data_IF_081915083880
#
_entry.id   IF_081915083880
#
_cell.length_a   1.000
_cell.length_b   1.000
_cell.length_c   1.000
_cell.angle_alpha   90.00
_cell.angle_beta   90.00
_cell.angle_gamma   90.00
#
_symmetry.space_group_name_H-M   'P 1'
#
loop_
_entity.id
_entity.type
_entity.pdbx_description
1 polymer ?
#
# COMPACT_ATOMS: atom_id res chain seq x y z
N UNK A 1 15.68 29.65 -12.51
CA UNK A 1 15.69 28.51 -11.69
C UNK A 1 14.17 28.54 -10.98
N UNK A 2 13.23 27.24 -11.55
CA UNK A 2 11.95 27.51 -10.24
C UNK A 2 12.46 26.72 -8.89
N UNK A 3 12.20 27.06 -7.83
CA UNK A 3 12.60 26.76 -6.64
C UNK A 3 11.39 25.40 -6.37
N UNK A 4 12.47 24.24 -6.13
CA UNK A 4 12.02 22.88 -5.84
C UNK A 4 11.54 23.15 -4.33
N UNK A 5 10.38 23.19 -3.82
CA UNK A 5 10.33 23.01 -2.30
C UNK A 5 10.19 21.54 -1.76
N UNK A 6 10.68 21.27 -0.83
CA UNK A 6 9.94 19.78 -0.18
C UNK A 6 9.05 19.69 -0.22
N UNK A 7 8.50 18.25 -0.08
CA UNK A 7 7.49 18.42 0.26
C UNK A 7 7.18 18.95 1.99
N UNK A 8 6.57 19.68 2.33
CA UNK A 8 6.48 20.30 3.51
C UNK A 8 6.27 18.48 4.58
N UNK A 9 6.95 18.65 5.98
CA UNK A 9 6.79 17.66 6.71
C UNK A 9 5.96 16.10 6.29
N UNK A 10 6.64 15.31 4.93
CA UNK A 10 6.51 13.95 5.06
C UNK A 10 7.00 12.56 6.19
N UNK A 11 6.38 12.02 6.31
CA UNK A 11 6.86 10.92 7.50
C UNK A 11 6.39 9.60 7.06
N UNK A 12 7.01 8.69 6.65
CA UNK A 12 6.93 7.32 6.31
C UNK A 12 7.25 6.36 7.60
N UNK A 13 6.69 5.00 7.56
CA UNK A 13 7.08 4.18 8.23
C UNK A 13 6.50 2.83 8.38
N UNK A 14 7.02 1.93 9.18
CA UNK A 14 6.32 0.26 9.79
C UNK A 14 5.90 0.24 10.65
N UNK A 15 4.72 -0.36 11.02
CA UNK A 15 4.36 -0.94 12.64
C UNK A 15 3.95 -2.51 12.21
N UNK A 16 4.34 -3.35 13.42
CA UNK A 16 3.89 -4.34 13.28
C UNK A 16 2.79 -4.73 14.28
N UNK A 17 2.16 -5.59 14.12
CA UNK A 17 1.01 -5.66 14.93
C UNK A 17 0.97 -6.60 15.68
N UNK A 18 1.70 -6.75 16.44
CA UNK A 18 1.84 -7.45 18.00
C UNK A 18 2.56 -6.45 18.81
N UNK A 19 3.61 -5.34 18.53
CA UNK A 19 4.27 -4.08 19.18
C UNK A 19 2.77 -3.18 19.74
N UNK A 20 1.90 -3.04 19.68
CA UNK A 20 1.38 -1.95 19.48
C UNK A 20 -0.03 -1.77 20.17
N UNK A 21 0.29 -3.40 20.80
CA UNK A 21 -1.79 -3.28 20.90
C UNK A 21 -1.53 -4.70 21.91
N UNK A 22 -2.85 -3.37 23.08
CA UNK A 22 -3.91 -4.05 24.01
C UNK A 22 -4.92 -5.26 23.28
N UNK A 23 -4.55 -6.46 24.00
CA UNK A 23 -5.81 -7.25 23.57
C UNK A 23 -7.23 -7.24 24.54
N UNK A 24 -8.14 -6.70 23.91
CA UNK A 24 -9.28 -7.03 23.98
C UNK A 24 -9.72 -8.49 23.12
N UNK A 25 -10.56 -9.44 23.06
CA UNK A 25 -11.34 -10.41 22.06
C UNK A 25 -11.18 -9.64 20.73
N UNK A 26 -10.87 -10.75 19.94
CA UNK A 26 -10.63 -9.89 18.63
C UNK A 26 -10.28 -8.95 17.97
N UNK A 27 -10.56 -7.73 18.22
CA UNK A 27 -9.83 -6.61 17.88
C UNK A 27 -8.33 -6.00 18.85
N UNK A 28 -7.50 -5.87 17.39
CA UNK A 28 -6.18 -5.41 18.20
C UNK A 28 -6.02 -4.25 17.98
N UNK A 29 -5.90 -2.85 19.00
CA UNK A 29 -5.90 -1.63 18.74
C UNK A 29 -4.47 -1.05 19.22
N UNK A 30 -3.88 -0.04 18.58
CA UNK A 30 -2.65 0.57 18.66
C UNK A 30 -2.60 2.09 18.15
N UNK A 31 -1.38 2.59 17.87
CA UNK A 31 -0.78 3.75 18.12
C UNK A 31 0.73 3.96 16.85
N UNK A 32 0.11 4.97 15.66
CA UNK A 32 1.15 4.93 14.92
C UNK A 32 1.43 6.75 15.61
N UNK A 33 2.83 7.10 15.43
CA UNK A 33 3.40 8.11 16.50
C UNK A 33 4.03 9.06 15.46
N UNK A 34 4.21 10.11 15.05
CA UNK A 34 5.27 11.15 14.22
C UNK A 34 4.76 12.70 14.59
N UNK A 35 5.81 13.34 14.10
CA UNK A 35 5.79 15.01 14.86
C UNK A 35 5.73 16.13 13.64
N UNK A 36 5.89 17.12 13.98
CA UNK A 36 6.10 18.26 13.03
C UNK A 36 4.60 19.06 12.80
N UNK A 37 3.33 18.05 13.01
CA UNK A 37 1.91 18.63 12.40
C UNK A 37 1.29 19.52 13.65
N UNK A 38 2.13 20.31 14.12
CA UNK A 38 1.92 21.26 15.51
C UNK A 38 0.51 21.27 15.58
N UNK A 39 -0.06 22.21 14.38
CA UNK A 39 -1.96 22.36 14.56
C UNK A 39 -2.59 21.85 13.86
N UNK A 40 -2.14 20.92 13.12
CA UNK A 40 -3.26 20.63 12.04
C UNK A 40 -2.90 19.04 11.96
N UNK A 41 -4.17 18.04 11.92
CA UNK A 41 -3.27 16.67 11.92
C UNK A 41 -3.37 15.92 10.40
N UNK A 42 -2.47 15.28 10.38
CA UNK A 42 -1.90 14.88 8.74
C UNK A 42 -3.35 14.22 8.12
N UNK A 43 -3.12 13.90 7.20
CA UNK A 43 -3.72 12.50 6.32
C UNK A 43 -3.05 11.38 6.48
N UNK A 44 -3.51 10.16 7.07
CA UNK A 44 -2.61 9.48 7.18
C UNK A 44 -2.92 8.43 6.17
N UNK A 45 -2.55 7.45 5.43
CA UNK A 45 -2.43 6.42 4.40
C UNK A 45 -1.94 5.23 4.72
N UNK A 46 -2.80 4.33 5.11
CA UNK A 46 -1.89 3.01 5.61
C UNK A 46 -1.61 1.96 3.63
N UNK A 47 -1.17 0.95 4.14
CA UNK A 47 -1.13 0.24 3.12
C UNK A 47 -0.45 -1.16 3.50
N UNK A 48 -0.47 -2.29 3.22
CA UNK A 48 -0.02 -3.60 3.82
C UNK A 48 1.28 -3.84 3.13
N UNK A 49 2.22 -4.05 3.85
CA UNK A 49 3.78 -4.12 3.49
C UNK A 49 3.76 -5.89 3.53
N UNK A 50 3.79 -6.01 4.91
CA UNK A 50 4.08 -7.68 5.02
C UNK A 50 2.39 -8.09 5.58
N UNK A 51 2.25 -9.70 5.28
CA UNK A 51 1.58 -11.07 5.45
C UNK A 51 1.83 -11.86 5.80
N UNK A 52 1.37 -11.96 6.86
CA UNK A 52 1.93 -13.69 7.15
C UNK A 52 0.53 -14.20 7.90
N UNK A 53 -0.52 -14.93 7.05
CA UNK A 53 -1.73 -15.17 7.48
C UNK A 53 -2.11 -16.67 6.68
N UNK A 54 -2.68 -17.41 7.54
CA UNK A 54 -3.43 -18.58 6.89
C UNK A 54 -4.68 -18.40 6.41
N UNK A 55 -5.38 -17.67 6.92
CA UNK A 55 -6.59 -17.06 5.82
C UNK A 55 -6.54 -15.64 5.27
N UNK A 56 -6.57 -15.29 4.55
CA UNK A 56 -6.42 -14.11 3.38
C UNK A 56 -7.52 -13.02 4.02
N UNK A 57 -7.37 -12.57 5.27
CA UNK A 57 -8.29 -11.82 5.85
C UNK A 57 -7.39 -10.66 6.31
N UNK A 58 -7.23 -9.55 6.22
CA UNK A 58 -6.59 -8.29 6.85
C UNK A 58 -7.18 -6.94 6.63
N UNK A 59 -7.48 -5.99 7.88
CA UNK A 59 -8.06 -4.68 7.64
C UNK A 59 -7.41 -4.05 8.73
N UNK A 60 -6.87 -2.79 8.72
CA UNK A 60 -6.56 -1.68 8.98
C UNK A 60 -7.33 -0.42 9.37
N UNK A 61 -7.68 -0.48 10.64
CA UNK A 61 -8.50 0.69 10.57
C UNK A 61 -8.18 2.26 11.34
N UNK A 62 -7.80 3.45 10.79
CA UNK A 62 -7.65 4.54 11.40
C UNK A 62 -9.23 5.02 12.27
N UNK A 63 -9.38 5.10 13.14
CA UNK A 63 -10.04 5.57 14.07
C UNK A 63 -10.17 7.32 14.53
N UNK A 64 -8.82 7.79 14.91
CA UNK A 64 -8.41 8.98 15.13
C UNK A 64 -7.44 9.52 14.75
N UNK A 65 -7.17 10.78 14.46
CA UNK A 65 -5.63 10.99 14.26
C UNK A 65 -6.14 12.45 14.91
N UNK A 66 -4.49 12.94 15.33
CA UNK A 66 -4.10 13.64 16.36
C UNK A 66 -2.53 14.02 15.42
N UNK A 67 -2.56 15.56 15.80
CA UNK A 67 -1.30 16.03 15.39
C UNK A 67 0.43 15.03 15.54
N UNK A 68 0.19 14.16 16.42
CA UNK A 68 1.68 13.44 16.81
C UNK A 68 1.50 12.10 16.82
N UNK A 69 0.44 11.43 16.94
CA UNK A 69 -0.81 10.12 16.36
C UNK A 69 -1.70 10.26 15.93
N UNK A 70 -1.98 8.60 15.46
CA UNK A 70 -3.02 7.96 14.89
C UNK A 70 -3.40 7.14 15.70
N UNK A 71 -4.27 6.88 15.90
CA UNK A 71 -5.00 5.44 16.71
C UNK A 71 -5.62 4.93 15.26
N UNK A 72 -5.38 3.40 15.79
CA UNK A 72 -5.66 2.30 14.79
C UNK A 72 -6.64 1.01 15.30
N UNK A 73 -6.78 0.60 14.56
CA UNK A 73 -7.35 -0.80 14.84
C UNK A 73 -7.46 -1.72 14.07
N UNK A 74 -6.61 -3.19 14.33
CA UNK A 74 -6.62 -4.26 13.31
C UNK A 74 -7.37 -5.41 13.61
N UNK A 75 -8.24 -5.90 12.46
CA UNK A 75 -8.68 -6.62 12.25
C UNK A 75 -8.21 -8.26 11.15
N UNK A 76 -7.82 -8.74 11.58
CA UNK A 76 -7.60 -10.38 11.13
C UNK A 76 -8.23 -11.39 11.57
N UNK A 77 -8.51 -12.66 10.95
CA UNK A 77 -8.40 -13.79 11.06
C UNK A 77 -7.56 -14.47 11.56
N UNK A 78 -7.46 -14.77 12.67
CA UNK A 78 -6.29 -15.95 12.72
C UNK A 78 -6.77 -17.17 13.09
N UNK A 79 -5.88 -18.32 11.89
CA UNK A 79 -6.23 -19.49 12.31
C UNK A 79 -4.70 -20.13 12.86
N UNK A 80 -4.58 -21.15 13.54
CA UNK A 80 -4.15 -21.52 14.40
C UNK A 80 -2.34 -22.36 13.96
N UNK A 81 -1.71 -20.86 13.67
CA UNK A 81 -0.25 -21.14 13.43
C UNK A 81 0.94 -20.12 13.85
N UNK A 82 1.39 -20.35 15.00
CA UNK A 82 2.83 -20.00 15.02
C UNK A 82 3.22 -18.92 15.18
N UNK A 83 4.00 -18.10 16.86
CA UNK A 83 4.11 -16.84 16.87
C UNK A 83 5.04 -16.06 16.74
N UNK A 84 5.89 -16.51 15.20
CA UNK A 84 7.20 -15.87 14.79
C UNK A 84 7.08 -14.78 13.72
N UNK A 85 6.20 -14.43 13.19
CA UNK A 85 6.44 -13.30 12.39
C UNK A 85 4.48 -12.77 12.31
N UNK A 86 4.67 -11.16 12.35
CA UNK A 86 3.30 -10.42 12.63
C UNK A 86 3.26 -10.10 11.00
N UNK A 87 1.77 -9.74 10.50
CA UNK A 87 1.46 -8.67 9.21
C UNK A 87 1.81 -7.26 9.72
N UNK A 88 2.62 -6.85 8.88
CA UNK A 88 3.07 -4.86 9.05
C UNK A 88 2.25 -4.36 8.46
N UNK A 89 2.07 -3.16 8.62
CA UNK A 89 1.66 -1.65 7.71
C UNK A 89 2.56 -1.21 7.31
N UNK A 90 2.76 -0.47 6.27
CA UNK A 90 3.46 0.82 6.17
C UNK A 90 2.05 2.13 6.39
N UNK A 91 2.76 2.76 6.80
CA UNK A 91 2.36 4.21 7.10
C UNK A 91 2.69 5.10 6.05
N UNK A 92 1.88 6.22 6.10
CA UNK A 92 2.58 7.66 5.08
C UNK A 92 1.63 9.27 5.76
N UNK A 93 2.14 9.59 6.35
CA UNK A 93 1.73 10.92 7.26
C UNK A 93 2.07 12.04 5.90
N UNK A 94 1.18 12.68 5.48
CA UNK A 94 1.10 13.65 4.79
C UNK A 94 0.92 15.05 5.40
N UNK A 95 1.19 16.36 5.01
CA UNK A 95 0.49 17.43 5.47
C UNK A 95 -0.91 18.22 4.56
N UNK A 96 -1.78 18.43 4.89
CA UNK A 96 -3.00 18.93 4.89
C UNK A 96 -2.46 19.96 3.73
N UNK A 97 -1.57 20.77 3.66
CA UNK A 97 -2.02 21.80 3.17
C UNK A 97 -1.02 22.11 1.82
N UNK A 98 -0.45 21.08 1.04
CA UNK A 98 0.37 21.19 0.28
C UNK A 98 -1.28 21.04 -0.72
N UNK A 99 -1.28 21.93 -2.24
CA UNK A 99 -2.61 21.50 -2.71
C UNK A 99 -2.45 20.75 -3.82
N UNK A 100 -1.39 20.43 -4.27
CA UNK A 100 -0.77 19.37 -5.28
C UNK A 100 -0.97 18.65 -5.11
N UNK A 101 -0.89 17.71 -3.38
CA UNK A 101 -1.50 16.04 -3.03
C UNK A 101 -2.86 15.94 -2.97
N UNK A 102 -3.55 14.82 -3.30
CA UNK A 102 -4.35 14.60 -3.14
C UNK A 102 -4.29 12.94 -3.18
N UNK A 103 -5.54 12.25 -2.10
CA UNK A 103 -5.48 10.99 -1.52
C UNK A 103 -6.59 10.49 -0.77
N UNK A 104 -7.25 9.43 -1.16
CA UNK A 104 -8.24 8.84 -0.39
C UNK A 104 -7.72 7.26 -0.56
N UNK A 105 -8.97 6.49 0.09
CA UNK A 105 -9.44 5.40 0.06
C UNK A 105 -10.61 4.68 -0.80
N UNK A 106 -11.13 3.93 -1.19
CA UNK A 106 -12.00 2.96 -1.57
C UNK A 106 -12.29 1.52 -1.34
N UNK A 107 -13.15 1.15 -0.93
CA UNK A 107 -14.18 0.12 -0.05
C UNK A 107 -14.74 -0.55 -1.00
N UNK A 108 -14.48 -1.26 -1.62
CA UNK A 108 -15.41 -2.92 -2.46
C UNK A 108 -16.45 -2.94 -2.04
N UNK A 109 -16.61 -2.73 -0.65
CA UNK A 109 -18.08 -2.58 -0.04
C UNK A 109 -19.13 -1.32 -0.01
N UNK A 110 -18.28 -0.14 -0.21
CA UNK A 110 -19.59 0.64 -1.12
C UNK A 110 -20.28 0.29 -2.10
N UNK A 111 -19.91 -0.57 -3.22
CA UNK A 111 -20.14 -0.77 -4.04
C UNK A 111 -21.05 -2.38 -3.85
N UNK A 112 -20.59 -3.31 -3.39
CA UNK A 112 -21.63 -4.59 -3.30
C UNK A 112 -21.58 -5.06 -2.02
N UNK A 113 -22.58 -5.81 -1.74
CA UNK A 113 -22.22 -6.77 -0.70
C UNK A 113 -21.31 -7.90 -0.33
N UNK A 114 -20.26 -7.97 1.08
CA UNK A 114 -19.14 -9.42 0.97
C UNK A 114 -19.81 -10.60 0.75
N UNK A 115 -21.49 -10.80 0.69
CA UNK A 115 -22.27 -11.75 0.27
C UNK A 115 -22.49 -11.79 -1.26
N UNK A 116 -21.86 -11.42 -2.06
CA UNK A 116 -22.22 -11.21 -3.20
C UNK A 116 -20.71 -10.37 -3.88
N UNK A 117 -19.79 -11.67 -3.87
CA UNK A 117 -18.60 -11.02 -4.69
C UNK A 117 -18.67 -10.66 -5.87
N UNK A 118 -17.55 -9.84 -6.58
CA UNK A 118 -17.71 -9.34 -7.96
C UNK A 118 -15.79 -9.79 -8.04
N UNK A 119 -15.83 -10.20 -9.12
CA UNK A 119 -14.45 -10.36 -9.86
C UNK A 119 -13.65 -9.08 -10.40
N UNK A 120 -14.68 -8.00 -10.09
CA UNK A 120 -14.03 -6.80 -10.72
C UNK A 120 -15.11 -5.43 -10.37
N UNK A 121 -14.37 -4.96 -9.79
CA UNK A 121 -14.99 -3.78 -9.16
C UNK A 121 -14.10 -2.13 -8.99
N UNK A 122 -15.01 -1.54 -10.35
CA UNK A 122 -14.29 -0.68 -10.65
C UNK A 122 -15.00 0.76 -10.25
N UNK A 123 -14.56 1.83 -9.61
CA UNK A 123 -15.03 3.49 -9.71
C UNK A 123 -14.57 4.66 -9.83
N UNK A 124 -15.25 5.80 -10.36
CA UNK A 124 -14.81 7.17 -11.11
C UNK A 124 -14.32 7.84 -9.44
N UNK A 125 -12.97 8.21 -9.33
CA UNK A 125 -13.02 8.91 -8.26
C UNK A 125 -12.41 10.22 -8.80
N UNK A 126 -12.83 11.46 -8.42
CA UNK A 126 -12.97 12.30 -9.05
C UNK A 126 -11.90 13.29 -8.02
N UNK A 127 -11.23 13.78 -8.24
CA UNK A 127 -10.04 14.60 -7.70
C UNK A 127 -11.11 16.15 -7.35
N UNK A 128 -10.86 16.52 -5.93
CA UNK A 128 -11.59 17.63 -5.50
C UNK A 128 -10.74 18.52 -5.96
N UNK A 129 -9.35 18.90 -6.70
CA UNK A 129 -9.46 19.83 -7.24
C UNK A 129 -8.52 19.15 -8.95
N UNK A 130 -8.84 19.99 -10.00
CA UNK A 130 -8.51 19.60 -11.22
C UNK A 130 -7.03 20.00 -11.12
N UNK A 131 -5.87 18.81 -11.88
CA UNK A 131 -4.92 19.16 -12.02
C UNK A 131 -4.86 19.96 -13.89
N UNK A 132 -3.44 20.61 -14.11
CA UNK A 132 -3.49 21.13 -15.30
C UNK A 132 -3.22 20.17 -16.50
N UNK A 133 -2.60 18.90 -15.79
CA UNK A 133 -2.41 17.98 -16.76
C UNK A 133 -2.96 16.82 -15.88
N UNK A 134 -2.60 15.81 -16.65
CA UNK A 134 -2.93 14.16 -16.15
C UNK A 134 -1.62 13.79 -14.98
N UNK A 135 -2.03 13.93 -14.05
CA UNK A 135 -1.11 13.51 -12.53
C UNK A 135 -0.46 12.24 -12.55
N UNK A 136 0.17 12.12 -12.02
CA UNK A 136 1.18 10.74 -11.61
C UNK A 136 -0.17 10.04 -10.47
N UNK A 137 -0.49 8.65 -10.44
CA UNK A 137 -1.69 8.41 -9.42
C UNK A 137 -0.88 6.81 -9.20
N UNK A 138 -1.27 6.51 -8.30
CA UNK A 138 -0.51 5.23 -7.75
C UNK A 138 -1.45 4.95 -6.69
N UNK A 139 -1.86 3.23 -6.29
CA UNK A 139 -3.31 3.14 -5.83
C UNK A 139 -2.52 1.72 -4.91
N UNK A 140 -2.44 1.13 -3.70
CA UNK A 140 -2.57 -0.24 -3.45
C UNK A 140 -3.01 -0.64 -2.41
N UNK A 141 -2.81 -1.84 -1.92
CA UNK A 141 -4.21 -2.62 -1.10
C UNK A 141 -3.87 -1.91 0.09
N UNK A 142 -4.75 -1.50 0.67
CA UNK A 142 -5.09 -1.18 2.50
C UNK A 142 -5.86 -2.20 3.52
N UNK A 143 -6.27 -3.31 2.27
CA UNK A 143 -7.01 -4.27 2.90
C UNK A 143 -7.32 -5.25 2.17
N UNK A 144 -7.46 -6.66 2.27
CA UNK A 144 -7.82 -7.56 1.70
C UNK A 144 -8.93 -8.46 2.29
N UNK A 145 -9.94 -9.31 1.89
CA UNK A 145 -10.72 -10.62 2.35
C UNK A 145 -10.59 -11.40 0.99
N UNK A 146 -10.23 -12.59 1.13
CA UNK A 146 -10.48 -13.50 0.01
C UNK A 146 -11.13 -14.99 0.32
N UNK A 147 -12.26 -15.39 -0.09
CA UNK A 147 -12.53 -16.60 0.10
C UNK A 147 -11.35 -17.83 0.28
N UNK A 148 -10.78 -18.26 1.76
CA UNK A 148 -9.88 -19.13 1.69
C UNK A 148 -10.00 -20.55 1.08
N UNK A 149 -10.96 -20.98 0.28
CA UNK A 149 -11.09 -22.65 -0.18
C UNK A 149 -10.60 -22.18 -1.83
N UNK A 150 -9.87 -21.01 -1.82
CA UNK A 150 -9.60 -20.75 -3.37
C UNK A 150 -8.23 -19.97 -2.95
N UNK A 151 -7.01 -20.01 -4.45
CA UNK A 151 -5.80 -19.12 -3.94
C UNK A 151 -6.26 -17.63 -4.09
N UNK A 152 -5.28 -17.26 -3.24
CA UNK A 152 -5.25 -15.31 -2.95
C UNK A 152 -5.10 -14.65 -4.49
N UNK A 153 -5.84 -13.90 -4.95
CA UNK A 153 -5.87 -13.37 -6.09
C UNK A 153 -6.50 -11.92 -5.79
N UNK A 154 -5.55 -10.84 -5.88
CA UNK A 154 -6.01 -9.21 -5.53
C UNK A 154 -5.03 -8.54 -6.48
N UNK A 155 -5.79 -7.72 -7.40
CA UNK A 155 -4.98 -6.51 -8.25
C UNK A 155 -5.44 -5.21 -7.75
N UNK A 156 -5.27 -3.91 -7.33
CA UNK A 156 -5.35 -2.68 -7.65
C UNK A 156 -4.72 -1.90 -8.28
N UNK A 157 -5.36 -1.20 -9.39
CA UNK A 157 -4.55 -0.03 -10.47
C UNK A 157 -5.41 0.96 -10.69
N UNK A 158 -4.78 2.02 -10.89
CA UNK A 158 -5.43 3.31 -11.36
C UNK A 158 -5.49 2.87 -13.11
N UNK A 159 -6.61 3.32 -13.98
CA UNK A 159 -6.76 3.47 -15.10
C UNK A 159 -7.31 4.69 -15.39
N UNK A 160 -8.03 5.38 -16.72
CA UNK A 160 -8.50 6.56 -17.38
C UNK A 160 -8.12 7.28 -16.41
N UNK A 161 -6.56 7.83 -16.39
CA UNK A 161 -6.42 9.10 -15.79
C UNK A 161 -6.62 9.98 -16.32
N UNK A 162 -7.20 11.17 -15.81
CA UNK A 162 -7.45 12.71 -16.43
C UNK A 162 -7.12 13.71 -15.64
N UNK A 163 -7.28 14.97 -15.65
CA UNK A 163 -6.88 16.33 -15.09
C UNK A 163 -7.98 16.29 -13.93
N UNK A 164 -9.14 15.58 -13.61
CA UNK A 164 -10.01 15.78 -13.05
C UNK A 164 -10.46 14.38 -12.30
N UNK A 165 -9.79 13.35 -12.47
CA UNK A 165 -10.41 12.10 -11.57
C UNK A 165 -9.39 10.88 -12.27
N UNK A 166 -9.70 10.05 -11.60
CA UNK A 166 -9.25 8.29 -12.38
C UNK A 166 -9.93 7.58 -12.15
N UNK A 167 -9.88 6.25 -12.90
CA UNK A 167 -10.90 4.56 -12.58
C UNK A 167 -10.13 4.23 -11.40
N UNK A 168 -10.60 3.89 -10.28
CA UNK A 168 -9.90 2.76 -9.31
C UNK A 168 -10.54 1.09 -9.84
N UNK A 169 -9.66 0.55 -9.55
CA UNK A 169 -9.72 -0.67 -10.01
C UNK A 169 -9.60 -1.52 -8.71
N UNK A 170 -10.30 -2.28 -8.32
CA UNK A 170 -10.00 -3.36 -7.63
C UNK A 170 -10.61 -4.96 -7.69
N UNK A 171 -9.34 -5.71 -8.53
CA UNK A 171 -10.06 -6.79 -9.52
C UNK A 171 -9.06 -7.97 -8.74
N UNK A 172 -9.77 -9.24 -8.86
CA UNK A 172 -9.37 -10.64 -9.38
C UNK A 172 -9.95 -11.09 -10.37
N UNK A 173 -9.49 -12.45 -10.40
CA UNK A 173 -9.35 -13.62 -11.54
C UNK A 173 -9.68 -14.90 -11.20
N UNK A 174 -9.69 -15.79 -12.09
CA UNK A 174 -10.04 -17.16 -11.94
C UNK A 174 -10.86 -17.31 -11.23
N UNK A 175 -10.87 -18.44 -10.26
CA UNK A 175 -11.87 -19.15 -8.99
C UNK A 175 -11.62 -18.32 -7.84
N UNK A 176 -11.26 -17.04 -7.66
CA UNK A 176 -11.03 -16.39 -6.39
C UNK A 176 -12.14 -15.46 -6.25
N UNK A 177 -12.50 -15.87 -5.27
CA UNK A 177 -14.20 -14.85 -4.37
C UNK A 177 -13.33 -13.72 -3.64
N UNK A 178 -13.29 -12.43 -3.98
CA UNK A 178 -12.81 -11.50 -3.38
C UNK A 178 -14.24 -10.92 -2.92
N UNK A 179 -14.16 -11.27 -1.26
CA UNK A 179 -15.22 -10.95 -0.51
C UNK A 179 -15.05 -9.62 -0.02
N UNK A 180 -13.70 -8.49 -0.20
CA UNK A 180 -13.61 -7.56 0.17
C UNK A 180 -12.34 -6.87 -0.06
N UNK A 181 -11.99 -5.86 -1.17
CA UNK A 181 -10.81 -4.82 -0.76
C UNK A 181 -11.23 -3.40 -0.67
N UNK A 182 -9.75 -3.19 0.32
CA UNK A 182 -9.83 -1.88 0.27
C UNK A 182 -8.60 -1.37 -0.39
N UNK A 183 -8.82 0.18 -1.34
CA UNK A 183 -7.27 0.39 -1.58
C UNK A 183 -6.95 1.95 -1.50
N UNK A 184 -6.32 2.58 -1.03
CA UNK A 184 -5.28 3.96 -0.89
C UNK A 184 -4.90 4.16 -2.07
N UNK A 185 -5.01 5.58 -2.12
CA UNK A 185 -4.13 6.12 -3.17
C UNK A 185 -3.92 7.66 -3.14
N UNK A 186 -2.66 8.03 -3.95
CA UNK A 186 -2.09 9.17 -3.93
C UNK A 186 -2.09 9.66 -5.56
N UNK A 187 -2.10 10.71 -5.81
CA UNK A 187 -2.04 11.68 -6.54
C UNK A 187 -1.36 12.90 -6.37
N UNK A 188 -0.66 13.50 -7.58
CA UNK A 188 0.13 14.32 -7.74
C UNK A 188 0.54 14.62 -9.18
N UNK A 189 1.23 16.16 -8.81
CA UNK A 189 1.59 16.56 -10.23
C UNK A 189 2.76 15.91 -11.52
N UNK A 190 2.51 15.40 -12.10
CA UNK A 190 3.52 14.88 -13.03
C UNK A 190 4.94 15.65 -12.82
N UNK A 191 5.15 17.12 -13.07
CA UNK A 191 5.94 18.02 -12.67
C UNK A 191 6.94 18.13 -11.90
N UNK A 192 6.13 17.61 -10.63
CA UNK A 192 6.85 17.63 -8.96
C UNK A 192 8.23 16.82 -9.04
N UNK A 193 9.28 17.51 -8.85
CA UNK A 193 10.04 17.15 -8.86
C UNK A 193 10.94 16.48 -7.44
N UNK A 194 10.25 17.02 -6.70
CA UNK A 194 10.75 16.15 -4.80
C UNK A 194 9.97 15.18 -4.76
N UNK A 195 8.95 14.97 -5.71
CA UNK A 195 8.16 13.62 -5.23
C UNK A 195 8.04 12.11 -6.55
N UNK A 196 8.73 10.96 -6.49
CA UNK A 196 8.41 10.05 -7.42
C UNK A 196 8.18 8.90 -6.65
N UNK A 197 7.07 8.36 -7.89
CA UNK A 197 6.59 6.64 -7.79
C UNK A 197 6.29 5.93 -8.69
N UNK A 198 6.13 4.80 -8.34
CA UNK A 198 6.37 3.65 -9.48
C UNK A 198 5.86 2.53 -8.73
N UNK A 199 5.70 1.44 -9.54
CA UNK A 199 5.63 0.14 -9.36
C UNK A 199 6.38 -0.67 -9.57
N UNK A 200 6.80 -2.27 -9.16
CA UNK A 200 7.21 -3.31 -9.73
C UNK A 200 6.41 -4.24 -8.97
N UNK A 201 6.94 -5.32 -10.06
CA UNK A 201 5.91 -6.32 -9.77
C UNK A 201 7.23 -8.01 -9.55
N UNK A 202 7.25 -9.29 -9.24
CA UNK A 202 7.86 -10.51 -9.44
C UNK A 202 8.12 -10.60 -10.81
N UNK A 203 7.20 -10.70 -11.70
CA UNK A 203 6.88 -10.64 -13.08
C UNK A 203 8.02 -9.67 -13.84
N UNK A 204 8.70 -8.48 -12.97
CA UNK A 204 9.70 -7.87 -14.06
C UNK A 204 11.19 -8.53 -13.58
N UNK A 205 11.03 -9.65 -13.04
CA UNK A 205 12.21 -10.19 -13.17
C UNK A 205 12.55 -11.77 -13.02
N UNK A 206 12.09 -12.02 -14.65
CA UNK A 206 12.19 -13.68 -15.12
C UNK A 206 13.00 -14.44 -14.48
N UNK A 207 12.29 -15.02 -13.38
CA UNK A 207 13.19 -16.03 -12.99
C UNK A 207 13.73 -17.02 -13.40
N UNK A 208 14.75 -17.89 -14.41
CA UNK A 208 14.70 -19.14 -14.54
C UNK A 208 14.41 -20.55 -13.45
N UNK A 209 14.12 -19.99 -12.26
CA UNK A 209 13.36 -21.13 -11.67
C UNK A 209 12.75 -20.18 -10.31
N UNK A 210 11.89 -21.32 -9.50
CA UNK A 210 11.12 -20.57 -8.65
C UNK A 210 12.12 -20.06 -7.43
N UNK A 211 11.48 -18.66 -7.04
CA UNK A 211 12.67 -18.42 -5.88
C UNK A 211 11.64 -17.57 -5.05
N UNK A 212 11.75 -17.81 -3.38
CA UNK A 212 11.38 -17.50 -2.40
C UNK A 212 11.48 -15.21 -2.92
N UNK A 213 12.92 -15.04 -3.04
CA UNK A 213 13.42 -13.46 -2.82
C UNK A 213 13.37 -12.93 -4.51
N UNK A 214 13.00 -11.68 -4.63
CA UNK A 214 12.77 -11.27 -5.42
C UNK A 214 13.33 -9.47 -5.44
N UNK A 215 14.46 -9.29 -6.30
CA UNK A 215 14.50 -8.24 -6.21
C UNK A 215 15.18 -7.77 -7.21
N UNK A 216 15.24 -6.24 -7.57
CA UNK A 216 15.55 -5.46 -8.82
C UNK A 216 16.05 -4.33 -8.37
N UNK A 217 16.61 -3.29 -9.01
CA UNK A 217 17.36 -1.88 -9.02
C UNK A 217 15.94 -1.17 -9.92
N UNK A 218 14.92 -0.17 -9.09
CA UNK A 218 14.38 1.14 -9.75
C UNK A 218 14.96 2.44 -9.43
N UNK A 219 15.72 3.14 -11.00
CA UNK A 219 15.48 4.28 -11.38
C UNK A 219 14.61 5.49 -10.73
N UNK A 220 14.85 6.30 -10.37
CA UNK A 220 14.13 7.56 -10.27
C UNK A 220 14.00 8.26 -11.74
N UNK A 221 14.29 7.70 -13.14
CA UNK A 221 13.86 8.10 -14.64
C UNK A 221 14.71 9.66 -14.46
N UNK A 222 15.36 9.35 -14.06
CA UNK A 222 16.15 10.99 -14.48
C UNK A 222 16.06 12.15 -12.93
N UNK A 223 14.75 11.64 -12.28
CA UNK A 223 14.67 12.50 -11.03
C UNK A 223 15.95 12.37 -10.13
N UNK A 224 17.06 13.10 -9.83
CA UNK A 224 18.11 13.43 -8.78
C UNK A 224 17.55 13.89 -7.63
N UNK A 225 17.25 13.36 -6.52
CA UNK A 225 16.84 13.90 -5.44
C UNK A 225 17.92 14.60 -4.72
N UNK A 226 17.83 15.82 -4.23
CA UNK A 226 19.17 16.53 -3.25
C UNK A 226 19.57 15.45 -2.02
N UNK A 227 18.24 15.00 -1.74
CA UNK A 227 18.60 13.99 -0.48
C UNK A 227 18.06 12.66 -0.84
N UNK A 228 18.94 11.68 0.69
CA UNK A 228 17.99 10.89 0.62
C UNK A 228 16.46 10.54 0.34
N UNK A 229 15.85 10.20 -0.45
CA UNK A 229 14.30 10.53 0.01
C UNK A 229 13.51 9.83 1.26
N UNK A 230 12.45 9.71 1.80
CA UNK A 230 12.37 8.69 2.42
C UNK A 230 10.88 8.14 1.77
N UNK A 231 10.88 6.82 1.79
CA UNK A 231 10.50 5.90 0.87
C UNK A 231 9.17 4.98 1.36
N UNK A 232 7.84 5.50 1.24
CA UNK A 232 6.60 4.18 1.25
C UNK A 232 6.65 3.37 0.30
N UNK A 233 6.12 2.23 0.62
CA UNK A 233 5.84 1.30 -0.08
C UNK A 233 4.77 0.33 0.41
N UNK A 234 3.65 -0.32 -0.68
CA UNK A 234 2.86 -1.15 0.04
C UNK A 234 2.61 -2.15 -1.48
N UNK A 235 1.84 -3.20 -0.78
CA UNK A 235 1.78 -4.20 -2.09
C UNK A 235 0.54 -3.67 -2.66
N UNK A 236 -0.20 -4.16 -4.32
CA UNK A 236 -0.65 -3.57 -4.85
C UNK A 236 -1.08 -5.30 -5.30
N UNK A 237 -0.31 -6.26 -5.50
CA UNK A 237 -0.73 -7.08 -6.20
C UNK A 237 -0.58 -8.63 -5.47
N UNK A 238 -1.33 -9.34 -5.31
CA UNK A 238 -1.04 -10.69 -4.98
C UNK A 238 -1.34 -11.89 -5.79
N UNK A 239 -0.77 -12.86 -5.70
CA UNK A 239 -1.20 -14.27 -6.62
C UNK A 239 -0.11 -15.13 -5.97
N UNK A 240 -1.23 -16.03 -4.40
CA UNK A 240 -0.88 -16.92 -4.09
C UNK A 240 -1.36 -18.23 -3.87
N UNK A 241 -0.83 -19.64 -3.84
CA UNK A 241 -1.97 -20.17 -3.56
C UNK A 241 -2.15 -20.23 -2.15
N UNK A 242 -3.82 -21.44 -2.04
CA UNK A 242 -4.09 -21.46 -0.69
C UNK A 242 -3.86 -22.61 0.27
N UNK A 243 -3.15 -23.35 -0.52
CA UNK A 243 -2.24 -24.88 0.19
C UNK A 243 -1.22 -24.67 1.55
N UNK A 244 -0.63 -23.58 1.32
CA UNK A 244 -0.09 -22.83 2.79
C UNK A 244 -0.23 -21.51 3.14
N UNK A 245 -0.44 -21.11 3.97
CA UNK A 245 0.01 -19.67 4.97
C UNK A 245 0.35 -18.57 3.83
N UNK A 246 -0.28 -17.73 3.80
CA UNK A 246 0.32 -16.35 3.02
C UNK A 246 1.32 -15.75 3.54
N UNK A 247 2.76 -15.64 3.46
CA UNK A 247 3.62 -14.76 3.90
C UNK A 247 4.22 -14.43 3.08
N UNK A 248 3.92 -12.83 2.44
CA UNK A 248 4.77 -12.03 1.58
C UNK A 248 5.03 -10.98 2.59
N UNK A 249 6.57 -10.39 1.58
CA UNK A 249 6.62 -8.75 2.67
C UNK A 249 7.54 -8.18 0.96
N UNK A 250 6.44 -6.97 1.11
CA UNK A 250 7.37 -5.65 -0.10
C UNK A 250 8.36 -4.89 0.42
N UNK A 251 9.52 -4.58 0.37
CA UNK A 251 10.37 -3.33 0.60
C UNK A 251 10.98 -3.03 -0.03
N UNK A 252 11.65 -1.83 0.35
CA UNK A 252 12.61 -1.22 -0.34
C UNK A 252 14.00 -0.99 0.30
N UNK A 253 15.24 -1.39 -0.48
CA UNK A 253 16.78 -1.77 0.03
C UNK A 253 17.39 0.05 -0.92
N UNK A 254 18.58 -0.19 -0.09
CA UNK A 254 19.72 0.55 -0.70
C UNK A 254 19.38 2.13 -1.70
N UNK A 255 18.10 2.77 -0.42
CA UNK A 255 17.96 4.36 -1.48
C UNK A 255 18.65 5.11 -1.24
N UNK A 256 18.69 5.31 -2.03
CA UNK A 256 20.02 6.60 -2.81
C UNK A 256 19.37 7.74 -3.42
N UNK A 257 19.80 9.00 -4.10
CA UNK A 257 19.24 10.24 -4.54
C UNK A 257 18.31 9.87 -5.95
N UNK A 258 19.44 8.34 -6.39
CA UNK A 258 18.92 8.37 -7.79
C UNK A 258 17.99 7.30 -8.52
N UNK A 259 17.58 6.16 -7.18
CA UNK A 259 16.95 5.08 -6.99
C UNK A 259 17.09 4.51 -5.68
N UNK A 260 16.48 3.05 -5.92
CA UNK A 260 16.24 2.37 -4.81
C UNK A 260 16.41 1.14 -5.14
N UNK A 261 16.67 -0.15 -4.37
CA UNK A 261 16.28 -1.67 -4.93
C UNK A 261 14.89 -1.83 -4.50
N UNK A 262 14.14 -2.38 -4.84
CA UNK A 262 13.10 -2.84 -4.64
C UNK A 262 13.34 -4.66 -4.40
N UNK A 263 12.10 -4.97 -3.25
CA UNK A 263 12.39 -6.48 -2.80
C UNK A 263 11.01 -6.75 -2.36
N UNK A 264 10.63 -7.81 -2.93
CA UNK A 264 8.98 -9.03 -2.93
C UNK A 264 9.75 -10.51 -2.11
N UNK A 265 9.56 -10.70 -1.21
CA UNK A 265 10.42 -12.00 -0.44
C UNK A 265 8.77 -12.64 -0.27
N UNK A 266 8.44 -14.21 -0.84
CA UNK A 266 8.13 -15.13 0.50
C UNK A 266 8.49 -16.37 1.31
N UNK A 267 7.89 -16.69 1.91
CA UNK A 267 8.65 -17.23 3.31
C UNK A 267 8.27 -18.22 3.47
N UNK A 268 8.80 -19.36 4.33
CA UNK A 268 8.81 -20.94 4.09
C UNK A 268 8.46 -21.80 2.89
N UNK A 269 6.99 -22.24 3.30
CA UNK A 269 6.35 -22.60 2.44
C UNK A 269 5.04 -22.35 1.29
N UNK A 270 5.37 -20.71 1.22
CA UNK A 270 4.69 -19.88 0.79
C UNK A 270 4.32 -20.66 -0.94
N UNK A 271 3.73 -20.94 -1.84
CA UNK A 271 3.46 -20.51 -3.13
C UNK A 271 2.90 -19.33 -3.87
N UNK A 272 4.53 -18.40 -4.22
CA UNK A 272 3.77 -17.33 -4.51
C UNK A 272 3.92 -17.72 -6.17
N UNK A 273 2.74 -17.42 -7.10
CA UNK A 273 3.05 -17.48 -7.91
C UNK A 273 3.22 -15.67 -8.76
N UNK A 274 3.18 -14.48 -8.44
CA UNK A 274 3.02 -13.36 -8.52
C UNK A 274 2.92 -12.26 -7.41
N UNK A 275 3.75 -11.22 -7.16
CA UNK A 275 3.04 -10.15 -6.41
C UNK A 275 3.67 -8.97 -6.97
N UNK A 276 3.32 -7.77 -6.51
CA UNK A 276 3.51 -6.47 -6.80
C UNK A 276 3.52 -5.66 -5.58
N UNK A 277 4.00 -4.82 -5.93
CA UNK A 277 4.15 -3.60 -4.84
C UNK A 277 4.49 -1.66 -5.33
N UNK A 278 3.98 -0.90 -5.16
CA UNK A 278 3.93 0.85 -4.87
C UNK A 278 5.47 1.07 -4.48
N UNK A 279 6.17 2.03 -5.13
CA UNK A 279 6.96 3.18 -3.92
C UNK A 279 6.60 4.26 -4.31
N UNK A 280 6.33 5.34 -3.18
CA UNK A 280 6.15 6.67 -3.27
C UNK A 280 7.73 7.04 -2.58
N UNK A 281 8.74 7.73 -3.38
CA UNK A 281 9.62 8.37 -2.28
C UNK A 281 9.08 10.44 -2.65
N UNK A 282 10.21 10.53 -1.45
CA UNK A 282 10.11 12.17 -1.12
C UNK A 282 11.63 12.84 -1.00
N UNK A 283 11.67 13.60 -1.61
CA UNK A 283 12.82 14.52 -1.42
C UNK A 283 13.15 14.73 0.04
N UNK A 284 13.78 15.22 0.96
CA UNK A 284 13.93 15.38 1.73
C UNK A 284 14.56 17.02 2.22
#
# INVERSE_FOLDING_TARGET
MSNRTPVANVQTGTFPTTTSIMESQDNKTGCIYFGGFNTTPPKILLGISTLHLDIPHIRCSIFKVLPSRAEIALESREGTSGNQYNPEYSWLAIARDDPDLQCGRFDTLEDHLMARPQQSTARQIRFARSYSSAPQVVVWLEAVSTDPAHNCRVITKATNITCSGFTINIDTWSDTELLCGTAAWLAYSGNRKDIYSGTFSTDDVCPSQPRHQHSSYAPFAGREFWNKPKVFTALNMLNASNETDLRVKAYTSNVSMNGLTWNIDSLDDTILYGAGAVYVAFDQ
#
